data_IF_407685522472
#
_entry.id   IF_407685522472
#
_cell.length_a   1.000
_cell.length_b   1.000
_cell.length_c   1.000
_cell.angle_alpha   90.00
_cell.angle_beta   90.00
_cell.angle_gamma   90.00
#
_symmetry.space_group_name_H-M   'P 1'
#
loop_
_entity.id
_entity.type
_entity.pdbx_description
1 polymer ?
#
# COMPACT_ATOMS: atom_id res chain seq x y z
N UNK A 1 -22.08 42.25 -0.34
CA UNK A 1 -21.51 41.40 0.54
C UNK A 1 -21.52 39.93 0.23
N UNK A 2 -20.48 39.38 -0.42
CA UNK A 2 -20.18 37.93 -0.58
C UNK A 2 -19.80 37.40 0.63
N UNK A 3 -20.98 36.64 1.57
CA UNK A 3 -20.75 35.59 2.45
C UNK A 3 -19.90 34.55 1.87
N UNK A 4 -18.65 34.42 1.77
CA UNK A 4 -17.69 33.36 1.62
C UNK A 4 -17.87 32.48 2.90
N UNK A 5 -18.58 31.69 3.22
CA UNK A 5 -18.44 30.57 3.91
C UNK A 5 -17.41 29.57 3.91
N UNK A 6 -15.83 30.23 3.62
CA UNK A 6 -14.66 29.77 3.78
C UNK A 6 -14.66 28.50 4.74
N UNK A 7 -15.40 27.49 4.18
CA UNK A 7 -14.68 26.19 5.20
C UNK A 7 -13.74 25.38 4.82
N UNK A 8 -12.91 25.99 4.84
CA UNK A 8 -10.89 25.06 4.77
C UNK A 8 -11.68 24.06 4.45
N UNK A 9 -11.35 23.13 3.27
CA UNK A 9 -11.64 21.48 3.02
C UNK A 9 -9.89 21.25 3.58
N UNK A 10 -9.64 20.48 4.31
CA UNK A 10 -8.30 19.73 4.61
C UNK A 10 -8.04 18.85 3.65
N UNK A 11 -7.28 18.80 2.75
CA UNK A 11 -6.60 17.50 2.00
C UNK A 11 -5.15 16.83 2.42
N UNK A 12 -5.12 16.01 2.36
CA UNK A 12 -3.83 15.57 3.14
C UNK A 12 -3.63 14.60 1.85
N UNK A 13 -2.07 14.40 1.58
CA UNK A 13 -1.71 13.59 -0.12
C UNK A 13 -0.70 12.76 1.02
N UNK A 14 -0.84 11.72 1.05
CA UNK A 14 0.24 10.67 1.70
C UNK A 14 0.59 9.80 0.93
N UNK A 15 1.74 9.97 0.40
CA UNK A 15 2.63 9.12 -0.55
C UNK A 15 2.93 7.66 0.42
N UNK A 16 3.62 6.69 -0.95
CA UNK A 16 4.26 5.67 0.08
C UNK A 16 5.33 5.63 0.76
N UNK A 17 5.95 6.32 0.89
CA UNK A 17 7.03 6.78 1.96
C UNK A 17 6.10 7.30 3.20
N UNK A 18 5.01 7.82 3.33
CA UNK A 18 4.51 7.78 4.56
C UNK A 18 4.65 6.29 5.80
N UNK A 19 3.60 5.30 5.52
CA UNK A 19 3.69 4.10 5.79
C UNK A 19 4.70 3.35 5.67
N UNK A 20 5.81 3.74 4.88
CA UNK A 20 7.43 2.96 5.17
C UNK A 20 8.00 2.77 7.00
N UNK A 21 8.14 3.87 7.53
CA UNK A 21 8.04 3.44 8.63
C UNK A 21 7.30 2.83 9.67
N UNK A 22 6.18 2.67 9.38
CA UNK A 22 5.07 2.04 9.73
C UNK A 22 4.88 0.57 9.58
N UNK A 23 5.53 -0.07 7.99
CA UNK A 23 6.21 -1.06 8.10
C UNK A 23 5.38 -1.35 6.80
N UNK A 24 5.32 -0.31 6.02
CA UNK A 24 4.61 -0.56 4.70
C UNK A 24 5.42 -0.59 3.68
N UNK A 25 5.77 -1.47 2.26
CA UNK A 25 6.62 -1.62 1.33
C UNK A 25 6.31 -0.46 0.62
N UNK A 26 7.40 0.09 0.08
CA UNK A 26 7.75 0.91 -0.97
C UNK A 26 7.65 -0.06 -2.59
N UNK A 27 7.14 0.75 -3.57
CA UNK A 27 7.76 0.05 -4.77
C UNK A 27 8.34 -0.88 -5.04
N UNK A 28 10.04 -0.52 -4.76
CA UNK A 28 10.90 -1.14 -4.15
C UNK A 28 10.99 -2.43 -3.77
N UNK A 29 10.42 -2.27 -2.81
CA UNK A 29 10.14 -3.65 -1.57
C UNK A 29 9.37 -4.78 -2.42
N UNK A 30 8.47 -4.55 -2.83
CA UNK A 30 7.40 -5.36 -3.65
C UNK A 30 7.97 -6.19 -4.47
N UNK A 31 9.68 -5.86 -5.14
CA UNK A 31 10.27 -6.60 -6.07
C UNK A 31 11.24 -7.61 -5.35
N UNK A 32 10.66 -8.21 -3.95
CA UNK A 32 11.38 -9.40 -3.01
C UNK A 32 10.13 -10.46 -3.31
N UNK A 33 9.11 -10.46 -4.56
CA UNK A 33 8.73 -11.34 -5.13
C UNK A 33 9.64 -12.42 -5.89
N UNK A 34 10.96 -11.40 -6.58
CA UNK A 34 11.79 -12.41 -7.43
C UNK A 34 12.34 -13.56 -6.27
N UNK A 35 12.25 -13.90 -4.90
CA UNK A 35 13.13 -14.17 -3.95
C UNK A 35 11.87 -15.38 -3.21
N UNK A 36 10.76 -15.64 -3.65
CA UNK A 36 9.54 -16.40 -3.12
C UNK A 36 10.08 -17.74 -3.95
N UNK A 37 10.15 -18.40 -3.68
CA UNK A 37 10.27 -19.90 -4.01
C UNK A 37 9.72 -20.41 -4.80
N UNK A 38 8.01 -20.40 -5.05
CA UNK A 38 7.57 -20.49 -6.15
C UNK A 38 7.88 -19.82 -7.62
N UNK A 39 8.45 -18.42 -7.32
CA UNK A 39 8.44 -17.73 -7.74
C UNK A 39 10.65 -18.11 -8.56
N UNK A 40 11.07 -18.02 -7.58
CA UNK A 40 12.68 -17.77 -7.47
C UNK A 40 12.83 -19.31 -8.36
N UNK A 41 11.95 -20.36 -8.77
CA UNK A 41 11.96 -21.89 -9.35
C UNK A 41 11.55 -21.89 -10.36
N UNK A 42 10.41 -20.76 -10.67
CA UNK A 42 9.50 -21.11 -12.36
C UNK A 42 9.71 -19.66 -13.61
N UNK A 43 9.53 -18.64 -12.49
CA UNK A 43 9.85 -17.94 -13.02
C UNK A 43 10.44 -16.47 -13.34
N UNK A 44 11.68 -16.68 -11.99
CA UNK A 44 13.06 -15.53 -11.89
C UNK A 44 12.99 -14.99 -13.03
N UNK A 45 13.57 -15.30 -14.11
CA UNK A 45 14.18 -15.12 -15.05
C UNK A 45 13.52 -13.99 -16.18
N UNK A 46 12.17 -14.98 -16.11
CA UNK A 46 11.27 -14.10 -17.23
C UNK A 46 10.63 -12.95 -16.57
N UNK A 47 10.93 -12.82 -14.96
CA UNK A 47 10.27 -11.45 -14.51
C UNK A 47 10.99 -10.50 -14.36
N UNK A 48 12.34 -11.13 -14.20
CA UNK A 48 13.65 -9.63 -14.32
C UNK A 48 13.37 -9.13 -15.15
N UNK A 49 13.51 -9.96 -16.90
CA UNK A 49 13.13 -8.88 -18.36
C UNK A 49 12.40 -8.43 -18.30
N UNK A 50 11.36 -8.41 -17.81
CA UNK A 50 9.98 -7.73 -17.54
C UNK A 50 10.25 -6.13 -17.12
N UNK A 51 11.06 -6.36 -15.52
CA UNK A 51 11.30 -5.50 -14.69
C UNK A 51 12.26 -4.10 -15.55
N UNK A 52 13.35 -5.08 -15.86
CA UNK A 52 13.98 -3.77 -17.06
C UNK A 52 12.99 -2.61 -17.54
N UNK A 53 12.32 -3.12 -18.28
CA UNK A 53 11.04 -2.07 -18.76
C UNK A 53 10.24 -1.12 -18.34
N UNK A 54 10.18 -1.73 -16.79
CA UNK A 54 9.12 -1.40 -16.13
C UNK A 54 10.01 -0.85 -14.45
N UNK A 55 9.90 0.75 -14.39
CA UNK A 55 10.30 1.64 -13.13
C UNK A 55 9.30 1.22 -11.80
N UNK A 56 8.10 1.07 -12.08
CA UNK A 56 7.56 1.45 -11.00
C UNK A 56 6.63 -0.39 -11.02
N UNK A 57 6.28 -0.70 -9.81
CA UNK A 57 5.94 -2.09 -9.58
C UNK A 57 4.36 -2.31 -10.14
N UNK A 58 3.43 -1.03 -10.37
CA UNK A 58 1.94 -1.24 -10.91
C UNK A 58 2.22 -1.47 -12.63
N UNK A 59 2.87 -0.68 -12.84
CA UNK A 59 3.36 -1.21 -14.81
C UNK A 59 3.94 -2.60 -14.87
N UNK A 60 4.51 -2.49 -14.13
CA UNK A 60 5.91 -4.05 -13.61
C UNK A 60 3.94 -5.26 -13.77
N UNK A 61 3.75 -5.17 -12.57
CA UNK A 61 2.40 -6.42 -12.64
C UNK A 61 1.33 -6.38 -13.62
N UNK A 62 0.63 -4.56 -14.00
CA UNK A 62 -0.36 -4.65 -15.41
C UNK A 62 0.63 -5.71 -16.68
N UNK A 63 1.95 -5.40 -16.98
CA UNK A 63 2.79 -5.94 -17.57
C UNK A 63 2.49 -7.53 -17.74
N UNK A 64 2.79 -7.98 -17.10
CA UNK A 64 2.61 -9.27 -16.83
C UNK A 64 1.04 -10.04 -17.23
N UNK A 65 0.03 -9.02 -16.34
CA UNK A 65 -1.05 -9.88 -16.57
C UNK A 65 -1.41 -9.39 -18.00
N UNK A 66 -1.21 -8.37 -18.47
CA UNK A 66 -1.70 -8.01 -20.52
C UNK A 66 -0.58 -8.96 -21.23
N UNK A 67 0.61 -9.67 -20.83
CA UNK A 67 1.24 -10.27 -21.61
C UNK A 67 0.44 -11.39 -22.24
N UNK A 68 1.06 -11.39 -23.46
CA UNK A 68 0.78 -12.40 -24.24
C UNK A 68 1.77 -13.21 -24.62
N UNK A 69 2.78 -13.02 -24.04
CA UNK A 69 3.77 -14.20 -24.03
C UNK A 69 3.40 -15.37 -23.33
N UNK A 70 4.14 -16.59 -23.90
CA UNK A 70 3.44 -17.95 -23.70
C UNK A 70 4.46 -18.25 -22.42
N UNK A 71 5.15 -17.85 -22.47
CA UNK A 71 5.74 -17.89 -20.97
C UNK A 71 4.68 -17.67 -19.78
N UNK A 72 3.77 -16.78 -19.82
CA UNK A 72 2.99 -16.21 -18.86
C UNK A 72 1.75 -17.27 -19.11
N UNK A 73 1.52 -18.85 -18.88
CA UNK A 73 0.28 -19.43 -18.77
C UNK A 73 -0.61 -18.86 -17.09
N UNK A 74 -1.58 -19.00 -17.56
CA UNK A 74 -2.96 -18.98 -17.00
C UNK A 74 -2.42 -19.29 -15.20
N UNK A 75 -2.09 -20.97 -15.48
CA UNK A 75 -0.56 -21.31 -13.89
C UNK A 75 -0.05 -20.74 -13.39
N UNK A 76 0.89 -20.16 -13.65
CA UNK A 76 2.36 -19.12 -13.96
C UNK A 76 1.34 -17.35 -13.10
N UNK A 77 0.24 -17.31 -13.84
CA UNK A 77 -0.53 -15.98 -13.48
C UNK A 77 -0.78 -16.17 -12.24
N UNK A 78 -1.13 -17.20 -12.08
CA UNK A 78 -2.19 -17.39 -10.63
C UNK A 78 -0.77 -17.71 -9.49
N UNK A 79 0.09 -18.26 -9.91
CA UNK A 79 1.89 -18.06 -8.77
C UNK A 79 1.80 -16.48 -8.61
N UNK A 80 1.86 -15.83 -9.38
CA UNK A 80 1.98 -14.76 -9.63
C UNK A 80 1.08 -13.54 -8.64
N UNK A 81 0.11 -13.99 -9.19
CA UNK A 81 -1.38 -13.42 -8.00
C UNK A 81 -1.22 -13.60 -6.30
N UNK A 82 -0.77 -15.60 -6.38
CA UNK A 82 -0.73 -15.90 -5.07
C UNK A 82 0.29 -15.02 -4.31
N UNK A 83 1.56 -15.06 -4.56
CA UNK A 83 2.27 -14.45 -3.92
C UNK A 83 2.24 -12.84 -3.53
N UNK A 84 1.78 -11.96 -4.52
CA UNK A 84 1.30 -10.60 -4.65
C UNK A 84 0.20 -10.95 -3.09
N UNK A 85 -0.61 -11.75 -3.31
CA UNK A 85 -1.52 -11.61 -2.17
C UNK A 85 -0.64 -11.78 -0.95
N UNK A 86 -0.03 -12.85 -0.52
CA UNK A 86 0.71 -13.31 0.10
C UNK A 86 1.66 -12.03 0.79
N UNK A 87 1.81 -11.50 0.30
CA UNK A 87 3.02 -10.06 0.32
C UNK A 87 2.14 -9.08 1.14
N UNK A 88 1.18 -8.82 0.04
CA UNK A 88 0.21 -7.67 1.15
C UNK A 88 -0.40 -8.20 2.03
N UNK A 89 -0.92 -9.41 2.44
CA UNK A 89 -1.18 -10.32 3.25
C UNK A 89 0.02 -10.20 4.81
N UNK A 90 1.10 -10.29 4.37
CA UNK A 90 2.30 -9.77 5.11
C UNK A 90 2.57 -8.50 6.14
N UNK A 91 1.92 -7.98 5.16
CA UNK A 91 2.03 -6.14 5.40
C UNK A 91 0.94 -5.84 5.95
N UNK A 92 -0.26 -6.18 5.61
CA UNK A 92 -1.98 -6.44 6.57
C UNK A 92 -1.31 -6.74 7.80
N UNK A 93 -1.18 -8.49 7.82
CA UNK A 93 -0.78 -8.47 9.70
C UNK A 93 0.56 -8.03 10.26
N UNK A 94 1.69 -7.06 9.81
CA UNK A 94 2.45 -6.39 10.39
C UNK A 94 1.96 -5.24 10.80
N UNK A 95 1.02 -4.54 10.05
CA UNK A 95 -0.16 -3.68 10.73
C UNK A 95 -1.02 -3.85 11.77
N UNK A 96 -1.86 -4.91 11.78
CA UNK A 96 -2.22 -5.43 12.59
C UNK A 96 -1.52 -5.73 13.80
N UNK A 97 -0.01 -6.63 13.90
CA UNK A 97 0.42 -6.64 15.09
C UNK A 97 1.08 -5.66 15.87
N UNK A 98 1.61 -4.16 14.56
CA UNK A 98 2.29 -3.14 15.17
C UNK A 98 0.78 -2.24 16.08
N UNK A 99 -0.27 -2.19 15.35
CA UNK A 99 -1.18 -1.21 15.98
C UNK A 99 -1.93 -2.36 17.25
N UNK A 100 -1.71 -3.16 17.73
CA UNK A 100 -1.84 -3.75 18.88
C UNK A 100 -0.83 -3.90 19.89
N UNK A 101 0.42 -4.00 19.50
CA UNK A 101 1.68 -4.21 20.41
C UNK A 101 1.59 -2.67 20.70
N UNK A 102 1.75 -1.30 19.92
CA UNK A 102 2.18 -0.57 20.15
C UNK A 102 1.23 0.32 20.55
N UNK A 103 -0.33 -0.03 20.97
CA UNK A 103 -1.17 0.29 21.88
C UNK A 103 -0.87 0.94 23.34
N UNK A 104 0.33 0.66 23.92
CA UNK A 104 0.46 1.56 24.84
C UNK A 104 2.07 2.92 24.64
N UNK A 105 2.47 2.77 23.17
CA UNK A 105 3.46 3.63 22.63
C UNK A 105 2.73 4.95 22.23
N UNK A 106 2.70 6.11 22.98
CA UNK A 106 2.24 6.90 22.83
C UNK A 106 2.33 7.98 21.10
N UNK A 107 3.53 7.64 20.55
CA UNK A 107 3.92 7.62 19.22
C UNK A 107 3.18 7.99 18.01
N UNK A 108 2.77 6.09 17.51
CA UNK A 108 2.17 5.98 16.79
C UNK A 108 0.43 6.28 16.83
N UNK A 109 -0.06 5.69 17.58
CA UNK A 109 -1.57 6.70 17.60
C UNK A 109 -1.50 7.97 17.97
N UNK A 110 -0.88 8.87 18.06
CA UNK A 110 -0.64 9.82 18.45
C UNK A 110 -0.76 10.82 16.86
N UNK A 111 0.09 10.21 16.21
CA UNK A 111 0.88 10.54 14.66
C UNK A 111 -0.57 10.53 13.66
N UNK A 112 -1.13 9.13 13.96
CA UNK A 112 -2.28 8.42 12.97
C UNK A 112 -3.72 9.44 13.35
N UNK A 113 -3.85 9.55 14.67
CA UNK A 113 -4.85 10.14 16.08
C UNK A 113 -5.11 11.82 15.29
N UNK A 114 -3.56 12.43 15.43
CA UNK A 114 -4.02 13.55 14.18
C UNK A 114 -4.15 13.53 13.32
N UNK A 115 -3.47 12.59 12.62
CA UNK A 115 -4.13 12.47 10.70
C UNK A 115 -5.51 12.57 10.65
N UNK A 116 -6.06 11.36 11.38
CA UNK A 116 -7.60 11.00 10.93
C UNK A 116 -8.79 12.02 11.59
N UNK A 117 -7.98 12.43 13.23
CA UNK A 117 -8.83 13.83 13.86
C UNK A 117 -8.62 15.25 12.55
N UNK A 118 -7.66 15.29 12.28
CA UNK A 118 -7.28 16.94 11.81
C UNK A 118 -7.84 17.05 10.05
N UNK A 119 -8.10 15.84 10.28
CA UNK A 119 -8.08 15.66 8.36
C UNK A 119 -9.72 14.91 7.99
N UNK A 120 -10.06 13.92 8.83
CA UNK A 120 -11.34 13.42 8.61
C UNK A 120 -12.85 14.26 9.12
N UNK A 121 -12.51 15.28 10.22
CA UNK A 121 -13.52 15.71 10.76
C UNK A 121 -13.34 17.32 11.54
N UNK A 122 -12.59 17.63 11.48
CA UNK A 122 -12.24 18.87 12.14
C UNK A 122 -12.80 20.01 11.92
N UNK A 123 -13.43 20.49 12.71
CA UNK A 123 -14.36 21.62 11.87
C UNK A 123 -15.69 21.88 11.25
N UNK A 124 -16.12 20.93 10.85
CA UNK A 124 -17.98 20.42 10.63
C UNK A 124 -18.00 20.57 9.23
N UNK A 125 -16.93 20.29 8.44
CA UNK A 125 -16.90 20.22 6.94
C UNK A 125 -16.03 18.98 6.81
N UNK A 126 -16.14 18.67 5.61
CA UNK A 126 -15.27 17.06 4.72
C UNK A 126 -13.91 17.45 4.60
N UNK A 127 -12.62 16.61 5.14
CA UNK A 127 -11.83 16.20 4.57
C UNK A 127 -11.12 15.29 3.88
N UNK A 128 -10.35 15.49 3.31
CA UNK A 128 -10.45 14.00 2.15
C UNK A 128 -8.59 13.40 2.41
N UNK A 129 -8.36 12.57 2.46
CA UNK A 129 -7.08 11.55 2.68
C UNK A 129 -7.25 11.08 1.55
N UNK A 130 -5.78 11.79 0.60
CA UNK A 130 -5.17 10.40 -0.74
C UNK A 130 -4.22 10.20 -0.02
N UNK A 131 -4.34 8.55 -0.29
CA UNK A 131 -3.03 7.64 -0.05
C UNK A 131 -3.09 6.93 -1.38
N UNK A 132 -1.48 6.68 -1.67
CA UNK A 132 -1.21 5.97 -2.82
C UNK A 132 -0.44 4.47 -2.30
N UNK A 133 -1.49 3.42 -2.27
CA UNK A 133 -0.85 2.32 -1.55
C UNK A 133 -1.10 2.44 0.06
N UNK A 134 -1.76 2.80 0.72
CA UNK A 134 -1.70 2.70 2.30
C UNK A 134 -2.97 2.53 2.58
N UNK A 135 -3.98 2.16 2.10
CA UNK A 135 -5.17 2.21 2.43
C UNK A 135 -5.32 1.05 3.63
N UNK A 136 -4.72 -0.03 3.20
CA UNK A 136 -4.56 -1.21 4.05
C UNK A 136 -4.23 -0.44 5.43
N UNK A 137 -3.35 0.66 5.70
CA UNK A 137 -2.70 1.14 7.10
C UNK A 137 -3.81 1.81 7.69
N UNK A 138 -4.76 2.94 6.96
CA UNK A 138 -5.64 3.48 7.15
C UNK A 138 -6.93 3.00 7.57
N UNK A 139 -7.48 2.18 6.91
CA UNK A 139 -8.61 1.04 7.08
C UNK A 139 -7.89 0.19 8.11
N UNK A 140 -6.98 -0.18 8.56
CA UNK A 140 -6.99 -0.73 9.99
C UNK A 140 -7.14 -0.19 11.11
N UNK A 141 -6.09 1.05 11.10
CA UNK A 141 -6.68 2.36 11.67
C UNK A 141 -7.48 3.30 12.12
N UNK A 142 -9.18 2.79 11.40
CA UNK A 142 -10.42 2.99 11.58
C UNK A 142 -11.01 1.93 12.26
N UNK A 143 -10.51 0.56 12.43
CA UNK A 143 -11.24 -0.42 12.64
C UNK A 143 -10.92 -0.13 14.11
N UNK A 144 -10.11 0.51 14.79
CA UNK A 144 -9.24 0.22 16.40
C UNK A 144 -9.72 1.50 16.81
N UNK A 145 -10.04 3.01 15.67
CA UNK A 145 -10.32 4.14 16.29
C UNK A 145 -11.97 4.58 16.73
#
# INVERSE_FOLDING_TARGET
MINADNKMRNTLLLGSGFSKKFGGYLPSDFFKIFNHKSIAAKLRGHLLSFRENNYDFEGFYQSILDSKDEVFSQEKITIVKKVITEIYKDMDDFFDYKIRSFSSSFSYLSVMNFIINKFSYASGGNGYIFSLNQDLLLERLRLVT
#
